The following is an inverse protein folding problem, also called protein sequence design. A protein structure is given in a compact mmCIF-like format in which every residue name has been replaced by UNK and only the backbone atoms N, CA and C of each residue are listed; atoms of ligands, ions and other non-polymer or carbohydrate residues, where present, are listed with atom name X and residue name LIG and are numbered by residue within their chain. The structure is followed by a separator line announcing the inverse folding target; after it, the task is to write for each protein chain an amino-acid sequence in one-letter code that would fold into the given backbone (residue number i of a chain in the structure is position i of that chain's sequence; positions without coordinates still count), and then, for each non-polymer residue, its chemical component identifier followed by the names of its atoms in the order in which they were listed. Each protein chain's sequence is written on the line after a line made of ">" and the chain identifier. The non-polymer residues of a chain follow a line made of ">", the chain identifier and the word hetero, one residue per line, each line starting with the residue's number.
data_IF_836095776671
#
_entry.id   IF_836095776671
#
_cell.length_a   1.000
_cell.length_b   1.000
_cell.length_c   1.000
_cell.angle_alpha   90.00
_cell.angle_beta   90.00
_cell.angle_gamma   90.00
#
_symmetry.space_group_name_H-M   'P 1'
#
loop_
_entity.id
_entity.type
_entity.pdbx_description
1 polymer ?
#
# COMPACT_ATOMS: atom_id res chain seq x y z
N UNK A 1 7.23 13.67 -20.60
CA UNK A 1 7.98 13.24 -19.68
C UNK A 1 8.08 11.58 -19.46
N UNK A 2 8.60 10.75 -19.38
CA UNK A 2 8.79 9.20 -18.89
C UNK A 2 8.54 9.14 -17.61
N UNK A 3 8.15 7.95 -17.32
CA UNK A 3 8.11 7.28 -15.81
C UNK A 3 9.38 7.15 -15.00
N UNK A 4 10.17 7.24 -16.09
CA UNK A 4 11.60 7.22 -15.89
C UNK A 4 12.09 8.91 -14.69
N UNK A 5 11.84 9.35 -15.96
CA UNK A 5 12.02 11.02 -15.78
C UNK A 5 11.71 11.39 -14.26
N UNK A 6 10.18 10.96 -14.44
CA UNK A 6 9.43 11.53 -13.08
C UNK A 6 10.30 10.73 -11.74
N UNK A 7 10.54 9.29 -11.73
CA UNK A 7 11.11 8.77 -10.66
C UNK A 7 12.42 9.58 -10.61
N UNK A 8 13.28 9.52 -11.47
CA UNK A 8 14.71 10.63 -11.37
C UNK A 8 14.33 12.00 -10.66
N UNK A 9 13.42 12.90 -11.17
CA UNK A 9 13.37 13.86 -10.84
C UNK A 9 12.93 13.61 -9.41
N UNK A 10 12.31 13.28 -9.17
CA UNK A 10 11.40 13.28 -7.38
C UNK A 10 12.82 12.78 -6.86
N UNK A 11 13.89 11.70 -7.27
CA UNK A 11 14.73 11.01 -6.40
C UNK A 11 15.81 12.27 -5.98
N UNK A 12 16.22 12.48 -6.92
CA UNK A 12 17.03 14.08 -7.17
C UNK A 12 17.08 14.96 -6.11
N UNK A 13 15.27 15.26 -5.96
CA UNK A 13 15.09 16.27 -5.50
C UNK A 13 15.14 15.84 -3.46
N UNK A 14 15.27 14.13 -3.31
CA UNK A 14 15.24 14.31 -2.15
C UNK A 14 16.32 13.59 -1.51
N UNK A 15 17.74 13.51 -2.51
CA UNK A 15 18.90 13.28 -2.12
C UNK A 15 19.61 14.13 -0.70
N UNK A 16 19.49 15.57 -0.79
CA UNK A 16 20.03 15.96 -0.22
C UNK A 16 19.63 16.06 1.25
N UNK A 17 17.76 15.66 1.51
CA UNK A 17 17.64 15.79 2.36
C UNK A 17 18.33 14.38 3.40
N UNK A 18 18.13 13.12 2.31
CA UNK A 18 18.52 12.09 2.86
C UNK A 18 19.72 11.95 3.30
N UNK A 19 20.89 12.69 2.90
CA UNK A 19 22.23 12.71 2.77
C UNK A 19 21.94 13.36 4.32
N UNK A 20 22.01 14.60 4.32
CA UNK A 20 21.91 15.52 5.54
C UNK A 20 20.98 14.57 7.07
N UNK A 21 20.05 14.01 6.89
CA UNK A 21 19.42 13.47 7.79
C UNK A 21 19.33 12.32 8.21
N UNK A 22 20.06 11.40 7.23
CA UNK A 22 20.20 9.81 7.04
C UNK A 22 18.45 9.02 6.96
N UNK A 23 17.90 10.17 6.59
CA UNK A 23 16.16 8.91 6.92
C UNK A 23 15.36 9.82 5.62
N UNK A 24 14.63 9.63 5.45
CA UNK A 24 13.50 10.24 4.54
C UNK A 24 12.43 11.09 5.38
N UNK A 25 11.73 12.15 5.16
CA UNK A 25 10.37 12.89 6.01
C UNK A 25 9.40 11.91 6.37
N UNK A 26 9.04 12.13 7.62
CA UNK A 26 8.02 11.38 8.30
C UNK A 26 6.78 12.39 7.41
N UNK A 27 6.17 11.30 7.21
CA UNK A 27 4.14 11.74 6.87
C UNK A 27 3.43 12.09 8.00
N UNK A 28 2.52 11.41 7.93
CA UNK A 28 1.19 11.86 8.39
C UNK A 28 0.10 10.66 8.53
N UNK A 29 0.38 9.46 8.00
CA UNK A 29 -0.61 8.95 7.54
C UNK A 29 -1.69 9.29 6.41
N UNK A 30 -1.33 10.21 5.44
CA UNK A 30 -1.96 10.66 4.72
C UNK A 30 -3.83 11.24 5.09
N UNK A 31 -4.96 11.24 4.93
CA UNK A 31 -5.63 11.85 5.69
C UNK A 31 -6.59 11.23 7.12
N UNK A 32 -5.30 10.77 7.66
CA UNK A 32 -5.75 10.14 8.98
C UNK A 32 -5.18 11.44 10.05
N UNK A 33 -4.19 11.80 9.69
CA UNK A 33 -2.77 12.75 10.56
C UNK A 33 -2.93 11.85 12.04
N UNK A 34 -1.82 10.70 11.54
CA UNK A 34 -1.17 10.17 12.63
C UNK A 34 0.29 10.18 12.72
N UNK A 35 0.54 10.54 13.90
CA UNK A 35 2.30 11.08 14.06
C UNK A 35 3.00 9.67 13.32
N UNK A 36 3.40 9.18 12.53
CA UNK A 36 4.46 8.77 11.71
C UNK A 36 5.50 8.79 11.71
N UNK A 37 6.27 7.94 11.81
CA UNK A 37 8.02 7.78 12.11
C UNK A 37 8.60 8.32 10.43
N UNK A 38 9.54 7.94 10.30
CA UNK A 38 10.30 8.00 9.03
C UNK A 38 10.43 6.68 7.93
N UNK A 39 10.08 5.42 9.47
CA UNK A 39 10.22 4.29 9.11
C UNK A 39 9.49 4.37 7.72
N UNK A 40 8.68 4.49 7.69
CA UNK A 40 7.77 3.85 6.09
C UNK A 40 8.39 4.81 4.40
N UNK A 41 8.41 6.27 4.83
CA UNK A 41 8.91 6.81 3.60
C UNK A 41 10.39 6.44 3.94
N UNK A 42 11.59 6.07 4.14
CA UNK A 42 12.60 5.46 4.29
C UNK A 42 12.30 4.28 3.13
N UNK A 43 11.48 3.62 3.66
CA UNK A 43 11.13 2.24 3.37
C UNK A 43 11.11 2.03 1.55
N UNK A 44 9.62 3.47 1.50
CA UNK A 44 9.60 3.85 0.22
C UNK A 44 10.67 3.80 -1.09
N UNK A 45 11.49 5.16 -0.23
CA UNK A 45 12.18 5.66 -1.26
C UNK A 45 13.12 4.74 -1.12
N UNK A 46 13.84 4.02 -0.52
CA UNK A 46 14.58 3.14 -0.90
C UNK A 46 14.13 1.99 -1.81
N UNK A 47 13.28 1.58 -2.28
CA UNK A 47 12.15 0.60 -3.62
C UNK A 47 13.23 1.80 -4.52
N UNK A 48 12.58 2.79 -4.50
CA UNK A 48 13.18 3.98 -5.69
C UNK A 48 14.78 3.93 -5.99
N UNK A 49 15.25 4.04 -5.24
CA UNK A 49 16.97 4.56 -5.11
C UNK A 49 17.37 2.91 -5.45
N UNK A 50 17.04 1.70 -5.18
CA UNK A 50 17.70 0.57 -5.71
C UNK A 50 17.33 0.21 -6.89
N UNK A 51 16.21 0.52 -7.16
CA UNK A 51 15.77 0.45 -8.61
C UNK A 51 16.75 1.57 -9.79
N UNK A 52 16.69 2.40 -9.39
CA UNK A 52 17.44 3.46 -10.13
C UNK A 52 18.68 3.39 -10.27
N UNK A 53 19.34 2.81 -8.82
CA UNK A 53 20.58 2.22 -9.24
C UNK A 53 20.85 0.90 -9.59
N UNK A 54 20.25 0.20 -9.90
CA UNK A 54 20.22 -1.50 -10.51
C UNK A 54 20.06 -1.18 -12.44
N UNK A 55 18.86 0.08 -12.55
CA UNK A 55 18.88 0.50 -13.70
C UNK A 55 19.95 1.00 -14.43
N UNK A 56 20.63 1.98 -13.87
CA UNK A 56 21.52 3.41 -14.36
C UNK A 56 22.84 3.32 -13.48
N UNK A 57 23.37 2.42 -12.85
CA UNK A 57 24.77 2.47 -12.11
C UNK A 57 25.22 3.51 -11.21
N UNK A 58 24.52 4.67 -11.03
CA UNK A 58 24.48 5.69 -10.81
C UNK A 58 25.01 5.79 -9.39
N UNK A 59 26.60 5.84 -8.57
CA UNK A 59 26.58 5.87 -7.13
C UNK A 59 26.05 6.62 -6.45
N UNK A 60 25.48 7.41 -6.45
CA UNK A 60 24.84 8.87 -5.78
C UNK A 60 22.93 8.27 -5.70
N UNK A 61 22.66 7.28 -6.26
CA UNK A 61 21.63 6.21 -6.15
C UNK A 61 21.77 5.14 -5.36
N UNK A 62 22.82 4.84 -5.37
CA UNK A 62 23.52 3.59 -4.45
C UNK A 62 23.92 3.79 -2.77
N UNK A 63 24.13 5.17 -2.93
CA UNK A 63 24.66 6.21 -1.43
C UNK A 63 23.22 6.13 -0.80
N UNK A 64 22.56 6.71 -1.49
CA UNK A 64 20.75 6.96 -1.20
C UNK A 64 20.08 5.94 -0.11
N UNK A 65 20.13 4.89 -1.30
CA UNK A 65 19.48 3.50 -0.99
C UNK A 65 20.27 2.93 0.05
N UNK A 66 21.68 2.68 0.28
CA UNK A 66 22.19 2.46 1.84
C UNK A 66 21.79 3.03 2.53
N UNK A 67 21.91 4.35 2.38
CA UNK A 67 21.67 5.45 4.03
C UNK A 67 20.30 5.20 4.29
N UNK A 68 19.17 5.06 3.45
CA UNK A 68 17.81 4.76 3.88
C UNK A 68 17.94 2.98 4.08
N UNK A 69 18.47 2.37 4.19
CA UNK A 69 18.58 0.93 4.46
C UNK A 69 19.12 0.73 5.85
N UNK A 70 20.01 1.58 5.80
CA UNK A 70 20.80 1.43 6.96
C UNK A 70 19.80 2.20 8.05
N UNK A 71 19.10 3.19 8.00
CA UNK A 71 17.93 3.65 8.93
C UNK A 71 17.08 2.47 8.89
N UNK A 72 16.53 2.04 7.85
CA UNK A 72 15.61 0.64 8.35
C UNK A 72 15.92 -0.11 8.96
N UNK A 73 17.25 -0.60 8.76
CA UNK A 73 17.59 -1.69 9.65
C UNK A 73 17.54 -1.22 10.89
N UNK A 74 18.00 0.05 11.48
CA UNK A 74 18.58 0.23 12.43
C UNK A 74 17.21 -0.48 13.59
N UNK A 75 17.74 -1.05 14.66
CA UNK A 75 16.63 -1.55 15.80
C UNK A 75 15.99 -0.76 16.80
N UNK A 76 16.84 0.87 16.65
CA UNK A 76 15.66 1.71 17.25
C UNK A 76 14.36 1.58 16.61
N UNK A 77 14.13 1.06 15.20
CA UNK A 77 12.64 1.28 14.70
C UNK A 77 11.90 0.37 15.12
N UNK A 78 12.20 -0.79 15.83
CA UNK A 78 11.58 -1.69 16.08
C UNK A 78 11.57 -2.04 17.80
N UNK A 79 10.36 -2.99 17.88
CA UNK A 79 10.41 -3.30 19.17
C UNK A 79 11.18 -4.97 19.21
N UNK A 80 11.65 -5.26 20.91
CA UNK A 80 12.15 -6.57 20.94
C UNK A 80 11.02 -7.56 19.92
N UNK A 81 10.21 -7.68 19.53
CA UNK A 81 9.69 -8.69 18.95
C UNK A 81 9.94 -8.18 16.89
N UNK A 82 10.75 -7.35 16.86
CA UNK A 82 10.95 -7.39 15.54
C UNK A 82 9.55 -6.22 14.84
N UNK A 83 8.60 -5.85 15.26
CA UNK A 83 7.76 -5.05 15.27
C UNK A 83 7.96 -4.05 14.85
N UNK A 84 7.32 -3.38 13.36
CA UNK A 84 8.09 -2.19 13.62
C UNK A 84 7.29 -0.87 14.17
N UNK A 85 7.85 0.42 14.33
CA UNK A 85 7.04 1.61 14.58
C UNK A 85 7.17 2.52 14.15
N UNK A 86 6.22 2.91 13.08
CA UNK A 86 5.72 2.61 12.00
C UNK A 86 4.80 4.17 12.60
N UNK A 87 4.16 4.59 13.80
CA UNK A 87 3.40 5.85 14.38
C UNK A 87 3.65 5.72 15.77
N UNK A 88 3.53 6.95 15.93
CA UNK A 88 3.77 7.04 17.93
C UNK A 88 2.50 7.93 18.46
N UNK A 89 1.14 7.45 18.37
CA UNK A 89 -0.01 7.68 18.85
C UNK A 89 -0.19 6.98 19.95
N UNK A 90 -0.72 7.18 20.81
CA UNK A 90 -0.73 6.41 22.17
C UNK A 90 -2.03 5.14 22.33
N UNK A 91 -3.03 5.87 21.56
CA UNK A 91 -4.68 5.07 21.72
C UNK A 91 -4.51 4.38 19.96
N UNK A 92 -3.54 3.99 19.38
CA UNK A 92 -3.41 2.95 18.55
C UNK A 92 -2.47 2.29 18.09
N UNK A 93 -2.46 0.74 17.41
CA UNK A 93 -0.98 0.46 17.83
C UNK A 93 0.22 1.11 16.94
N UNK A 94 1.22 0.66 17.69
CA UNK A 94 2.29 1.70 16.38
C UNK A 94 2.87 0.90 15.49
N UNK A 95 2.49 0.05 14.48
CA UNK A 95 2.76 -1.05 14.22
C UNK A 95 2.04 0.02 11.84
N UNK A 96 1.18 0.55 12.32
CA UNK A 96 -0.15 1.06 11.46
C UNK A 96 -0.79 -0.19 10.80
N UNK A 97 -1.45 -1.27 11.70
CA UNK A 97 -2.09 -2.20 11.36
C UNK A 97 -1.22 -3.26 10.95
N UNK A 98 -1.34 -4.51 9.84
CA UNK A 98 -0.53 -5.23 9.24
C UNK A 98 0.30 -4.69 8.32
N UNK A 99 -0.61 -3.49 7.58
CA UNK A 99 0.34 -3.23 6.89
C UNK A 99 1.01 -1.98 6.70
N UNK A 100 1.96 -1.75 8.15
CA UNK A 100 3.16 -0.85 8.00
C UNK A 100 4.08 -2.00 7.64
N UNK A 101 3.81 -3.25 8.72
CA UNK A 101 4.65 -4.07 8.58
C UNK A 101 4.70 -4.72 7.08
N UNK A 102 3.71 -4.54 6.18
CA UNK A 102 3.64 -5.30 4.54
C UNK A 102 4.59 -4.24 4.04
N UNK A 103 5.10 -2.94 3.74
CA UNK A 103 5.37 -2.18 3.24
C UNK A 103 7.04 -2.12 3.78
N UNK A 104 7.60 -2.45 4.95
CA UNK A 104 8.91 -2.58 5.21
C UNK A 104 9.19 -4.02 5.05
N UNK A 105 8.62 -4.69 4.76
CA UNK A 105 9.15 -5.86 4.30
C UNK A 105 9.15 -5.78 2.46
N UNK A 106 8.43 -5.68 1.89
CA UNK A 106 8.15 -5.30 0.17
C UNK A 106 9.92 -4.51 0.33
N UNK A 107 10.10 -3.80 0.97
CA UNK A 107 11.38 -2.38 0.65
C UNK A 107 12.42 -3.88 0.93
N UNK A 108 12.51 -3.97 1.45
CA UNK A 108 13.58 -4.98 2.48
C UNK A 108 13.90 -5.96 1.09
N UNK A 109 12.57 -7.18 0.51
CA UNK A 109 13.01 -8.11 0.32
C UNK A 109 13.34 -7.56 -1.72
N UNK A 110 12.53 -6.26 -2.18
CA UNK A 110 13.16 -6.07 -3.06
C UNK A 110 14.67 -5.40 -3.29
N UNK A 111 15.31 -4.28 -2.14
CA UNK A 111 16.41 -4.25 -1.95
C UNK A 111 16.83 -5.29 -1.47
N UNK A 112 16.79 -6.61 -1.19
CA UNK A 112 18.16 -7.69 -0.96
C UNK A 112 18.40 -8.45 -2.72
N UNK A 113 17.31 -8.45 -3.39
CA UNK A 113 17.29 -9.06 -4.65
C UNK A 113 18.18 -8.20 -5.57
N UNK A 114 17.93 -6.69 -5.37
CA UNK A 114 18.62 -5.48 -6.24
C UNK A 114 20.47 -5.56 -5.98
N UNK A 115 20.46 -5.76 -4.44
CA UNK A 115 22.03 -5.36 -3.88
C UNK A 115 22.23 -6.92 -3.31
N UNK A 116 22.34 -8.05 -3.85
CA UNK A 116 22.29 -9.32 -3.19
C UNK A 116 23.36 -9.30 -2.01
N UNK A 117 21.78 -8.91 -0.78
CA UNK A 117 21.59 -8.39 0.65
C UNK A 117 20.68 -9.58 1.17
N UNK A 118 21.85 -10.40 1.54
CA UNK A 118 20.66 -12.11 2.55
C UNK A 118 20.10 -11.19 4.23
N UNK A 119 20.77 -10.09 4.12
CA UNK A 119 20.58 -9.54 6.04
C UNK A 119 18.98 -8.60 5.68
N UNK A 120 19.29 -7.91 4.80
CA UNK A 120 17.80 -7.37 4.57
C UNK A 120 16.87 -8.21 4.46
N UNK A 121 16.82 -9.22 3.41
CA UNK A 121 15.38 -10.65 3.80
C UNK A 121 15.62 -11.20 4.98
N UNK A 122 16.45 -11.50 5.87
CA UNK A 122 16.32 -12.01 6.83
C UNK A 122 15.77 -11.12 7.80
N UNK A 123 16.01 -9.98 7.92
CA UNK A 123 14.90 -8.47 8.62
C UNK A 123 13.58 -9.01 7.79
N UNK A 124 13.42 -8.90 6.65
CA UNK A 124 12.21 -9.20 6.59
C UNK A 124 11.46 -10.11 7.18
N UNK A 125 12.17 -11.39 6.87
CA UNK A 125 11.42 -12.36 7.62
C UNK A 125 11.37 -11.93 9.30
N UNK A 126 12.38 -11.54 9.94
CA UNK A 126 12.02 -11.36 11.53
C UNK A 126 10.76 -10.17 11.47
N UNK A 127 10.14 -9.54 10.47
CA UNK A 127 9.40 -8.49 10.53
C UNK A 127 8.26 -9.32 10.36
N UNK A 128 7.97 -10.33 9.39
CA UNK A 128 6.69 -11.31 9.11
C UNK A 128 6.20 -12.27 10.52
N UNK A 129 7.45 -12.06 10.95
CA UNK A 129 7.50 -13.51 12.18
C UNK A 129 7.01 -12.10 13.58
N UNK A 130 7.12 -10.83 13.55
CA UNK A 130 6.18 -10.31 14.49
C UNK A 130 4.89 -10.88 14.70
N UNK A 131 4.53 -10.53 13.78
CA UNK A 131 2.62 -10.58 13.45
C UNK A 131 2.05 -12.36 13.71
N UNK A 132 0.96 -12.37 14.01
CA UNK A 132 0.83 -13.91 14.54
C UNK A 132 -0.83 -14.03 13.32
N UNK A 133 -0.31 -15.29 12.97
CA UNK A 133 -1.71 -15.53 11.94
C UNK A 133 -3.08 -16.49 12.83
N UNK A 134 -4.33 -16.11 12.48
CA UNK A 134 -5.27 -16.38 12.92
C UNK A 134 -6.05 -17.51 12.17
N UNK A 135 -6.10 -18.64 12.12
CA UNK A 135 -6.03 -19.96 11.24
C UNK A 135 -7.99 -20.26 11.42
N UNK A 136 -8.49 -20.05 12.67
CA UNK A 136 -9.62 -19.61 12.30
C UNK A 136 -10.59 -18.93 11.47
N UNK A 137 -10.01 -17.69 11.66
CA UNK A 137 -10.27 -16.16 11.04
C UNK A 137 -9.78 -15.82 9.33
N UNK A 138 -8.79 -16.84 8.86
CA UNK A 138 -7.96 -16.98 7.83
C UNK A 138 -6.98 -15.29 7.82
N UNK A 139 -6.52 -14.67 8.64
CA UNK A 139 -5.88 -13.19 8.80
C UNK A 139 -5.48 -13.35 10.15
N UNK A 140 -4.26 -12.22 9.84
CA UNK A 140 -3.42 -11.86 10.78
C UNK A 140 -4.05 -11.31 12.04
N UNK A 141 -3.24 -11.07 13.18
CA UNK A 141 -3.40 -10.18 14.02
C UNK A 141 -2.39 -9.00 14.03
N UNK A 142 -2.29 -7.78 14.97
CA UNK A 142 -1.71 -7.09 14.98
C UNK A 142 -1.23 -7.31 15.58
N UNK A 143 0.16 -7.27 16.10
CA UNK A 143 0.90 -7.44 17.47
C UNK A 143 2.15 -5.62 16.99
N UNK A 144 2.12 -4.99 17.88
CA UNK A 144 2.51 -3.88 18.08
C UNK A 144 4.07 -4.02 18.37
N UNK A 145 5.31 -3.21 18.81
CA UNK A 145 6.07 -3.12 19.24
C UNK A 145 6.42 -3.48 20.15
N UNK A 146 5.35 -3.18 21.33
CA UNK A 146 5.18 -3.62 22.90
C UNK A 146 4.88 -5.39 23.00
N UNK A 147 4.58 -5.82 22.13
CA UNK A 147 3.94 -7.24 21.88
C UNK A 147 2.66 -7.15 22.38
N UNK A 148 1.34 -6.59 22.13
CA UNK A 148 0.12 -6.41 22.69
C UNK A 148 -0.31 -7.16 21.54
N UNK A 149 -1.16 -7.58 21.53
CA UNK A 149 -2.33 -8.23 20.60
C UNK A 149 -3.24 -7.14 20.41
N UNK A 150 -3.74 -6.38 19.71
CA UNK A 150 -4.78 -5.81 19.08
C UNK A 150 -5.99 -7.24 18.57
N UNK A 151 -5.80 -8.00 17.97
CA UNK A 151 -6.55 -8.56 17.82
C UNK A 151 -6.54 -8.03 16.01
N UNK A 152 -7.60 -9.19 15.34
CA UNK A 152 -7.18 -9.53 14.07
C UNK A 152 -7.53 -8.19 12.73
N UNK A 153 -6.75 -7.54 12.28
CA UNK A 153 -6.94 -6.48 11.23
C UNK A 153 -8.05 -6.83 10.63
N UNK A 154 -9.40 -5.88 10.92
CA UNK A 154 -10.22 -5.81 10.41
C UNK A 154 -9.95 -5.22 8.83
N UNK A 155 -9.31 -4.87 8.65
CA UNK A 155 -8.97 -3.51 7.45
C UNK A 155 -8.44 -4.63 6.12
N UNK A 156 -9.45 -4.73 5.20
CA UNK A 156 -9.24 -5.89 4.07
C UNK A 156 -7.90 -5.28 3.40
N UNK A 157 -8.03 -4.62 3.02
CA UNK A 157 -6.32 -4.02 2.30
C UNK A 157 -5.24 -4.08 3.07
N UNK A 158 -5.23 -4.04 4.55
CA UNK A 158 -3.62 -4.52 5.02
C UNK A 158 -3.85 -5.69 5.03
N UNK A 159 -4.19 -6.54 5.16
CA UNK A 159 -4.72 -8.28 4.91
C UNK A 159 -4.08 -8.63 3.88
N UNK A 160 -4.24 -7.84 2.72
CA UNK A 160 -4.35 -7.70 0.91
C UNK A 160 -2.54 -7.55 0.96
N UNK A 161 -2.14 -6.33 1.30
CA UNK A 161 -0.46 -5.63 1.17
C UNK A 161 -0.13 -6.65 2.03
N UNK A 162 -0.56 -7.20 3.02
CA UNK A 162 0.41 -8.37 4.03
C UNK A 162 0.51 -9.39 3.10
N UNK A 163 -0.50 -9.81 2.87
CA UNK A 163 -0.66 -11.32 1.98
C UNK A 163 0.58 -10.92 0.74
N UNK A 164 0.33 -9.95 -0.39
CA UNK A 164 1.59 -9.45 -1.31
C UNK A 164 2.94 -9.53 -0.78
N UNK A 165 3.30 -9.06 0.21
CA UNK A 165 4.28 -8.68 0.78
C UNK A 165 5.27 -10.39 1.15
N UNK A 166 4.05 -11.36 1.80
CA UNK A 166 4.93 -12.45 1.89
C UNK A 166 4.84 -13.25 0.78
N UNK A 167 4.01 -12.74 -0.36
CA UNK A 167 4.41 -13.91 -1.35
C UNK A 167 5.97 -13.28 -2.02
N UNK A 168 6.21 -11.97 -2.15
CA UNK A 168 7.51 -11.63 -2.29
C UNK A 168 8.50 -12.25 -1.51
N UNK A 169 8.20 -12.23 -0.22
CA UNK A 169 9.51 -12.99 0.60
C UNK A 169 9.47 -14.37 0.15
N UNK A 170 8.16 -15.33 -0.07
CA UNK A 170 8.21 -16.79 -0.94
C UNK A 170 9.03 -17.30 -2.51
N UNK A 171 8.71 -15.51 -2.65
CA UNK A 171 9.26 -15.72 -4.22
C UNK A 171 10.64 -15.19 -4.49
N UNK A 172 11.20 -14.81 -3.39
CA UNK A 172 12.50 -14.15 -3.15
C UNK A 172 13.89 -15.32 -3.87
N UNK A 173 15.23 -14.98 -4.12
CA UNK A 173 15.89 -16.15 -3.88
C UNK A 173 16.91 -16.72 -2.83
N UNK A 174 16.81 -16.06 -2.07
CA UNK A 174 16.77 -16.40 -0.39
C UNK A 174 16.01 -17.08 -0.15
N UNK A 175 15.06 -17.41 -0.37
CA UNK A 175 13.39 -18.50 0.11
C UNK A 175 14.14 -19.75 0.13
N UNK A 176 15.10 -20.77 0.86
CA UNK A 176 15.27 -21.57 1.01
C UNK A 176 14.53 -22.94 1.13
N UNK A 177 13.19 -22.75 1.11
CA UNK A 177 12.01 -23.85 1.42
C UNK A 177 11.70 -24.52 2.75
N UNK A 178 12.65 -23.51 4.22
CA UNK A 178 12.69 -24.33 5.57
C UNK A 178 11.34 -24.15 6.04
N UNK A 179 11.36 -24.72 7.22
CA UNK A 179 10.05 -24.48 8.16
C UNK A 179 9.46 -23.34 8.15
N UNK A 180 9.94 -21.94 8.24
CA UNK A 180 9.69 -20.72 8.31
C UNK A 180 8.66 -20.08 6.76
N UNK A 181 9.28 -20.54 5.98
CA UNK A 181 8.68 -20.37 4.72
C UNK A 181 7.69 -21.22 4.21
N UNK A 182 7.55 -22.47 4.81
CA UNK A 182 6.33 -23.11 4.73
C UNK A 182 5.20 -22.66 4.94
N UNK A 183 5.53 -22.16 6.44
CA UNK A 183 4.43 -21.53 7.45
C UNK A 183 3.95 -20.33 7.05
N UNK A 184 4.78 -19.57 6.22
CA UNK A 184 4.26 -18.05 5.30
C UNK A 184 3.58 -18.90 4.33
N UNK A 185 3.80 -20.09 3.61
CA UNK A 185 3.27 -20.15 2.61
C UNK A 185 1.65 -20.67 2.96
N UNK A 186 1.59 -21.24 3.99
CA UNK A 186 0.17 -22.10 4.67
C UNK A 186 -0.62 -20.91 5.11
N UNK A 187 -0.21 -20.08 5.99
CA UNK A 187 -1.06 -18.85 6.11
C UNK A 187 -1.37 -17.91 5.15
N UNK A 188 -0.41 -17.31 3.95
CA UNK A 188 -0.73 -16.95 2.96
C UNK A 188 -2.29 -17.33 1.93
N UNK A 189 -1.96 -18.76 1.32
CA UNK A 189 -2.94 -19.89 1.18
C UNK A 189 -3.70 -19.51 1.71
N UNK A 190 -4.34 -19.75 3.05
CA UNK A 190 -5.23 -19.31 3.74
C UNK A 190 -5.88 -18.17 3.43
N UNK A 191 -5.35 -17.65 3.62
CA UNK A 191 -6.00 -15.48 3.72
C UNK A 191 -6.70 -16.08 1.99
N UNK A 192 -5.71 -16.16 0.98
CA UNK A 192 -6.35 -16.15 -0.29
C UNK A 192 -7.17 -17.26 -1.09
N UNK A 193 -7.26 -18.47 -0.01
CA UNK A 193 -8.61 -18.68 -0.51
C UNK A 193 -9.97 -18.83 0.11
N UNK A 194 -9.36 -17.91 1.24
CA UNK A 194 -10.66 -17.41 2.53
C UNK A 194 -10.95 -15.97 1.47
N UNK A 195 -10.68 -15.00 0.27
CA UNK A 195 -10.99 -13.83 -0.14
C UNK A 195 -12.45 -13.77 -1.11
N UNK A 196 -12.68 -14.93 -1.47
CA UNK A 196 -14.04 -15.07 -1.60
C UNK A 196 -15.16 -15.29 -1.17
N UNK A 197 -14.96 -15.42 -0.12
CA UNK A 197 -15.99 -15.37 1.35
C UNK A 197 -15.94 -14.24 2.33
N UNK A 198 -14.75 -13.52 2.40
CA UNK A 198 -14.12 -12.70 3.04
C UNK A 198 -14.21 -11.34 2.48
N UNK A 199 -14.38 -11.07 1.16
CA UNK A 199 -14.09 -9.78 0.42
C UNK A 199 -15.91 -9.36 0.08
N UNK A 200 -16.00 -8.23 0.22
CA UNK A 200 -17.41 -7.78 -0.12
C UNK A 200 -17.19 -7.00 -1.14
N UNK A 201 -18.50 -6.67 -2.11
CA UNK A 201 -18.60 -5.60 -3.30
C UNK A 201 -19.93 -5.35 -3.31
N UNK A 202 -19.66 -3.67 -3.64
CA UNK A 202 -21.29 -2.63 -3.95
C UNK A 202 -21.78 -3.23 -5.14
N UNK A 203 -22.74 -3.24 -5.48
CA UNK A 203 -23.42 -3.89 -7.40
C UNK A 203 -22.64 -3.17 -7.76
N UNK A 204 -21.94 -1.68 -7.94
CA UNK A 204 -21.13 -1.21 -8.93
C UNK A 204 -19.90 -1.71 -9.04
N UNK A 205 -18.86 -2.54 -8.18
CA UNK A 205 -17.97 -2.82 -8.43
C UNK A 205 -17.20 -2.66 -7.12
N UNK A 206 -17.83 -1.69 -6.55
CA UNK A 206 -16.35 -1.05 -5.53
C UNK A 206 -16.12 -1.85 -4.41
N UNK A 207 -14.95 -2.16 -3.84
CA UNK A 207 -14.79 -3.08 -2.61
C UNK A 207 -14.96 -2.68 -1.25
N UNK A 208 -15.67 -3.20 -0.70
CA UNK A 208 -15.64 -2.69 1.02
C UNK A 208 -14.58 -3.22 1.95
N UNK A 209 -13.97 -1.80 2.44
CA UNK A 209 -12.97 -1.64 3.24
C UNK A 209 -12.79 -2.59 4.47
N UNK A 210 -13.73 -3.16 4.73
CA UNK A 210 -14.17 -3.94 6.36
C UNK A 210 -14.19 -5.61 5.39
N UNK A 211 -13.00 -6.38 6.48
CA UNK A 211 -13.01 -7.65 6.14
C UNK A 211 -14.59 -8.19 6.48
N UNK A 212 -15.20 -8.98 6.11
CA UNK A 212 -16.92 -9.45 6.17
C UNK A 212 -16.77 -10.68 7.45
N UNK A 213 -16.94 -10.74 8.30
CA UNK A 213 -17.05 -10.76 9.57
C UNK A 213 -17.36 -12.71 9.20
N UNK A 214 -16.50 -14.01 10.45
CA UNK A 214 -17.16 -15.16 10.40
C UNK A 214 -18.77 -15.07 11.47
N UNK A 215 -18.43 -14.49 12.62
CA UNK A 215 -19.99 -14.67 13.47
C UNK A 215 -21.06 -14.15 12.48
N UNK A 216 -22.06 -14.71 12.63
CA UNK A 216 -23.17 -14.60 12.43
C UNK A 216 -23.97 -13.03 12.66
N UNK A 217 -23.65 -12.84 13.96
CA UNK A 217 -24.40 -11.74 14.48
C UNK A 217 -23.61 -10.38 13.61
N UNK A 218 -22.63 -10.42 13.54
CA UNK A 218 -21.64 -9.44 12.88
C UNK A 218 -21.88 -9.42 11.78
N UNK A 219 -22.19 -10.85 10.94
CA UNK A 219 -23.03 -10.51 9.53
C UNK A 219 -24.12 -9.94 9.11
N UNK A 220 -24.86 -9.94 10.42
CA UNK A 220 -26.11 -9.26 10.27
C UNK A 220 -25.70 -8.01 10.16
N UNK A 221 -25.18 -7.26 11.09
CA UNK A 221 -24.79 -6.07 11.33
C UNK A 221 -24.25 -5.14 9.83
N UNK A 222 -23.17 -6.33 9.29
CA UNK A 222 -22.16 -5.82 8.60
C UNK A 222 -22.96 -5.64 6.71
N UNK A 223 -24.08 -6.40 6.80
CA UNK A 223 -24.91 -6.46 5.45
C UNK A 223 -25.96 -5.25 5.58
N UNK A 224 -26.55 -4.18 6.66
CA UNK A 224 -26.84 -3.86 6.79
C UNK A 224 -26.57 -2.49 6.51
N UNK A 225 -25.13 -2.10 7.22
CA UNK A 225 -23.83 -1.14 7.22
C UNK A 225 -23.43 -1.01 5.92
N UNK A 226 -23.69 -1.85 5.18
CA UNK A 226 -22.74 -1.63 3.61
C UNK A 226 -24.44 -1.44 2.57
N UNK A 227 -25.33 -1.69 3.37
CA UNK A 227 -26.74 -1.31 2.62
C UNK A 227 -26.73 -0.04 2.69
N UNK A 228 -26.24 0.70 4.40
CA UNK A 228 -26.48 2.01 4.52
C UNK A 228 -25.21 3.03 3.79
N UNK A 229 -24.38 2.24 3.41
CA UNK A 229 -23.18 2.90 3.08
C UNK A 229 -23.68 3.36 1.34
N UNK A 230 -23.99 1.82 0.77
CA UNK A 230 -24.17 2.38 -0.83
C UNK A 230 -25.61 3.59 -1.11
N UNK A 231 -26.71 3.32 0.19
CA UNK A 231 -27.97 3.97 -0.05
C UNK A 231 -27.24 5.60 0.40
N UNK A 232 -26.68 5.80 1.02
CA UNK A 232 -26.85 7.15 1.86
C UNK A 232 -26.11 7.83 1.02
N UNK A 233 -24.66 7.03 -0.21
CA UNK A 233 -24.08 7.80 -1.20
C UNK A 233 -25.27 8.17 -2.14
N UNK A 234 -25.73 7.26 -3.13
CA UNK A 234 -26.82 7.08 -3.86
C UNK A 234 -27.93 8.05 -3.76
N UNK A 235 -28.41 7.86 -2.47
CA UNK A 235 -29.21 9.28 -1.93
C UNK A 235 -28.54 10.76 -1.89
N UNK A 236 -27.12 11.10 -2.13
CA UNK A 236 -26.55 11.89 -1.45
C UNK A 236 -26.65 12.65 -0.32
N UNK A 237 -26.74 11.93 0.96
CA UNK A 237 -26.83 11.86 2.30
C UNK A 237 -25.32 11.83 2.76
N UNK A 238 -25.29 13.17 3.10
CA UNK A 238 -23.76 13.14 3.95
C UNK A 238 -23.74 12.50 5.44
N UNK A 239 -22.91 11.63 5.78
CA UNK A 239 -23.27 11.43 7.15
C UNK A 239 -21.82 9.93 7.12
N UNK A 240 -21.83 9.33 7.94
CA UNK A 240 -20.85 8.45 8.30
C UNK A 240 -20.38 7.34 7.53
N UNK A 241 -21.95 7.47 6.91
CA UNK A 241 -21.83 5.88 6.11
C UNK A 241 -21.72 6.37 4.47
N UNK A 242 -22.18 7.23 4.19
CA UNK A 242 -21.23 8.03 2.87
C UNK A 242 -19.68 8.39 2.67
N UNK A 243 -19.53 8.68 3.70
CA UNK A 243 -17.93 9.17 4.24
C UNK A 243 -16.63 7.98 3.79
N UNK A 244 -17.75 6.32 4.07
CA UNK A 244 -17.11 5.42 4.91
C UNK A 244 -17.10 4.53 2.98
N UNK A 245 -18.10 4.76 2.41
CA UNK A 245 -18.37 4.43 1.20
C UNK A 245 -17.43 5.21 0.07
N UNK A 246 -17.05 6.76 0.64
CA UNK A 246 -15.78 7.60 -0.26
C UNK A 246 -14.45 7.63 0.10
N UNK A 247 -14.25 7.08 1.07
CA UNK A 247 -13.05 6.11 1.54
C UNK A 247 -12.63 4.68 0.63
N UNK A 248 -13.98 3.85 0.50
CA UNK A 248 -13.99 3.01 -0.30
C UNK A 248 -13.63 2.97 -1.55
N UNK A 249 -14.05 4.26 -2.48
CA UNK A 249 -14.08 4.75 -3.98
C UNK A 249 -12.57 5.00 -4.18
N UNK A 250 -12.35 5.75 -3.31
CA UNK A 250 -10.62 6.23 -2.98
C UNK A 250 -9.15 5.18 -2.64
N UNK A 251 -10.13 4.56 -2.46
CA UNK A 251 -9.12 3.00 -2.08
C UNK A 251 -9.37 2.03 -2.71
N UNK A 252 -9.66 2.03 -4.03
CA UNK A 252 -9.90 0.92 -5.08
C UNK A 252 -8.83 0.56 -5.66
N UNK A 253 -8.74 1.78 -6.13
CA UNK A 253 -7.29 1.47 -6.91
C UNK A 253 -5.95 0.72 -6.51
N UNK A 254 -5.55 1.41 -5.22
CA UNK A 254 -4.64 0.79 -3.97
C UNK A 254 -5.16 -0.86 -3.49
N UNK A 255 -6.21 -0.94 -3.40
CA UNK A 255 -6.76 -2.77 -3.44
C UNK A 255 -6.55 -3.28 -4.51
N UNK A 256 -6.92 -2.61 -5.59
CA UNK A 256 -6.10 -3.78 -7.26
C UNK A 256 -4.77 -3.32 -7.27
N UNK A 257 -4.21 -2.27 -6.68
CA UNK A 257 -2.50 -2.33 -6.61
C UNK A 257 -2.24 -3.90 -5.88
N UNK A 258 -2.57 -3.87 -4.81
CA UNK A 258 -2.15 -5.06 -4.08
C UNK A 258 -2.65 -6.41 -4.33
N UNK A 259 -3.24 -6.62 -5.25
CA UNK A 259 -4.01 -7.73 -6.14
C UNK A 259 -3.32 -7.79 -7.49
N UNK A 260 -2.35 -6.32 -7.58
CA UNK A 260 -1.42 -6.63 -9.51
C UNK A 260 -0.33 -7.40 -8.37
N UNK A 261 0.22 -7.17 -7.37
CA UNK A 261 1.21 -7.72 -6.51
C UNK A 261 1.16 -8.83 -6.77
N UNK A 262 -0.12 -9.41 -5.75
CA UNK A 262 0.04 -10.98 -6.25
C UNK A 262 -0.57 -11.53 -7.62
N UNK A 263 -1.01 -11.06 -8.53
CA UNK A 263 -1.04 -11.30 -9.76
C UNK A 263 0.39 -11.87 -10.12
N UNK A 264 1.08 -10.78 -9.92
CA UNK A 264 2.68 -10.71 -10.13
C UNK A 264 3.30 -12.21 -9.72
N UNK A 265 3.01 -12.61 -8.52
CA UNK A 265 3.85 -13.17 -7.49
C UNK A 265 3.39 -14.71 -7.25
N UNK A 266 1.90 -15.13 -7.76
CA UNK A 266 1.16 -15.89 -7.74
C UNK A 266 0.07 -15.67 -8.92
N UNK A 267 0.27 -15.82 -10.31
CA UNK A 267 -0.71 -15.82 -11.54
C UNK A 267 -1.44 -16.82 -11.80
N UNK A 268 -1.62 -17.74 -11.04
CA UNK A 268 -2.66 -18.87 -11.29
C UNK A 268 -3.45 -18.65 -10.16
N UNK A 269 -4.06 -17.60 -9.22
CA UNK A 269 -4.70 -17.76 -8.51
C UNK A 269 -6.65 -17.29 -8.96
N UNK A 270 -7.17 -18.16 -8.99
CA UNK A 270 -8.43 -18.46 -9.26
C UNK A 270 -9.18 -17.42 -9.25
N UNK A 271 -9.36 -16.07 -8.28
CA UNK A 271 -9.66 -15.62 -7.83
C UNK A 271 -10.11 -14.25 -8.93
N UNK A 272 -8.28 -13.93 -9.80
CA UNK A 272 -9.18 -13.27 -10.74
C UNK A 272 -9.74 -13.42 -12.04
N UNK A 273 -10.36 -15.13 -11.75
CA UNK A 273 -11.44 -15.01 -13.08
C UNK A 273 -12.75 -14.76 -12.32
N UNK A 274 -13.13 -14.54 -10.81
CA UNK A 274 -14.03 -14.16 -10.52
C UNK A 274 -15.03 -12.96 -10.53
N UNK A 275 -16.07 -12.81 -11.38
CA UNK A 275 -16.41 -11.99 -12.08
C UNK A 275 -17.34 -10.49 -11.52
N UNK A 276 -17.15 -10.43 -9.68
CA UNK A 276 -17.35 -9.15 -9.02
C UNK A 276 -15.95 -9.07 -9.31
N UNK A 277 -14.74 -9.71 -9.47
CA UNK A 277 -13.31 -8.77 -8.50
C UNK A 277 -13.25 -8.36 -10.38
N UNK A 278 -13.63 -9.00 -11.66
CA UNK A 278 -13.51 -8.06 -12.97
C UNK A 278 -14.05 -7.09 -13.16
N UNK A 279 -15.16 -6.97 -12.34
CA UNK A 279 -15.90 -6.02 -12.29
C UNK A 279 -15.29 -4.47 -11.55
N UNK A 280 -14.37 -5.02 -10.66
CA UNK A 280 -14.26 -4.51 -9.76
C UNK A 280 -12.71 -3.60 -10.64
N UNK A 281 -12.11 -4.32 -11.11
CA UNK A 281 -10.89 -4.00 -12.11
C UNK A 281 -11.12 -3.22 -13.10
N UNK A 282 -12.40 -3.49 -14.05
CA UNK A 282 -12.58 -2.63 -14.75
C UNK A 282 -13.68 -1.16 -14.73
N UNK A 283 -13.76 -1.05 -13.05
CA UNK A 283 -14.11 0.09 -12.75
C UNK A 283 -12.71 0.78 -12.14
N UNK A 284 -12.19 0.01 -11.41
CA UNK A 284 -10.55 0.86 -11.12
C UNK A 284 -9.44 1.56 -12.39
N UNK A 285 -10.10 0.81 -13.42
CA UNK A 285 -9.28 1.21 -14.91
C UNK A 285 -9.96 2.23 -15.42
N UNK A 286 -11.11 2.51 -14.91
CA UNK A 286 -12.11 3.48 -15.92
C UNK A 286 -11.89 4.80 -15.79
N UNK A 287 -10.75 5.62 -16.70
CA UNK A 287 -10.27 6.84 -16.87
C UNK A 287 -11.50 7.70 -16.06
N UNK A 288 -12.98 7.53 -16.32
CA UNK A 288 -13.88 8.62 -16.41
C UNK A 288 -14.39 8.27 -14.59
N UNK A 289 -14.67 7.19 -14.20
CA UNK A 289 -14.31 6.90 -12.59
C UNK A 289 -13.34 7.42 -11.74
N UNK A 290 -12.34 6.94 -12.60
CA UNK A 290 -10.99 7.78 -11.70
C UNK A 290 -10.50 9.43 -11.33
N UNK A 291 -10.92 10.00 -12.67
CA UNK A 291 -11.09 11.41 -12.89
C UNK A 291 -12.03 12.22 -11.89
N UNK A 292 -13.52 11.15 -11.50
CA UNK A 292 -14.07 11.96 -11.37
C UNK A 292 -13.68 12.12 -9.44
N UNK A 293 -12.88 11.29 -9.06
CA UNK A 293 -12.44 11.25 -7.59
C UNK A 293 -11.48 12.21 -7.31
N UNK A 294 -11.04 13.11 -8.40
CA UNK A 294 -10.22 14.48 -8.26
C UNK A 294 -10.85 15.51 -8.53
N UNK A 295 -11.81 15.55 -9.44
CA UNK A 295 -12.45 16.78 -10.33
C UNK A 295 -13.88 17.26 -9.35
N UNK A 296 -14.81 16.28 -9.02
CA UNK A 296 -15.86 16.94 -8.35
C UNK A 296 -16.18 17.08 -6.90
N UNK A 297 -15.77 16.21 -6.27
CA UNK A 297 -14.88 16.18 -4.81
C UNK A 297 -14.30 15.65 -4.55
N UNK A 298 -13.02 16.44 -4.39
CA UNK A 298 -11.71 15.73 -4.27
C UNK A 298 -11.25 15.12 -2.77
N UNK A 299 -11.50 13.64 -3.32
CA UNK A 299 -11.84 12.57 -2.38
C UNK A 299 -10.10 12.43 -1.62
N UNK A 300 -10.09 12.63 -0.56
CA UNK A 300 -8.84 12.95 0.15
C UNK A 300 -8.30 11.52 0.23
N UNK A 301 -8.52 10.30 0.20
CA UNK A 301 -8.05 8.97 -0.31
C UNK A 301 -7.42 8.52 -1.40
N UNK A 302 -7.96 9.81 -2.69
CA UNK A 302 -7.12 8.61 -3.56
C UNK A 302 -5.84 9.84 -4.35
N UNK A 303 -5.82 11.20 -5.62
CA UNK A 303 -4.70 11.19 -5.76
C UNK A 303 -4.09 11.95 -4.58
N UNK A 304 -4.26 12.61 -3.70
CA UNK A 304 -3.61 13.23 -2.46
C UNK A 304 -2.93 12.41 -1.29
N UNK A 305 -3.50 11.03 -1.99
CA UNK A 305 -2.69 9.85 -1.34
C UNK A 305 -2.56 8.70 -1.47
N UNK A 306 -3.79 7.42 -2.32
CA UNK A 306 -3.49 6.54 -3.22
C UNK A 306 -3.71 7.33 -4.54
N UNK A 307 -2.31 7.69 -4.89
CA UNK A 307 -2.47 8.22 -6.55
C UNK A 307 -2.52 7.19 -7.82
N UNK A 308 -3.84 7.62 -8.41
CA UNK A 308 -4.10 6.63 -9.62
C UNK A 308 -2.95 6.75 -10.75
N UNK A 309 -2.51 7.85 -10.67
CA UNK A 309 -1.57 8.35 -11.57
C UNK A 309 -0.30 7.25 -11.36
N UNK A 310 0.61 6.37 -10.21
CA UNK A 310 1.26 6.12 -9.55
C UNK A 310 0.83 4.37 -9.86
N UNK A 311 -0.22 4.15 -9.71
CA UNK A 311 -1.01 2.47 -9.42
C UNK A 311 -1.20 2.05 -10.38
N UNK A 312 -1.70 3.13 -11.71
CA UNK A 312 -2.51 2.28 -12.78
C UNK A 312 -1.92 1.96 -13.79
N UNK A 313 -0.22 2.40 -14.05
CA UNK A 313 0.32 1.98 -14.99
C UNK A 313 0.44 0.35 -14.64
N UNK A 314 1.09 -0.14 -13.48
CA UNK A 314 0.91 -1.39 -12.67
C UNK A 314 -0.48 -2.43 -13.22
N UNK A 315 -1.26 -1.81 -12.73
CA UNK A 315 -2.81 -2.46 -12.34
C UNK A 315 -3.04 -2.81 -13.92
N UNK A 316 -3.38 -1.66 -14.92
CA UNK A 316 -3.57 -2.03 -16.53
C UNK A 316 -2.89 -3.45 -17.03
N UNK A 317 -1.25 -2.79 -16.63
CA UNK A 317 -1.01 -4.02 -17.26
C UNK A 317 -0.83 -5.45 -16.79
N UNK A 318 -1.33 -5.55 -15.29
CA UNK A 318 -1.54 -6.63 -14.52
C UNK A 318 -2.52 -7.24 -14.97
N UNK A 319 -3.36 -6.46 -15.10
CA UNK A 319 -5.03 -7.19 -15.74
C UNK A 319 -5.56 -6.82 -16.76
N UNK A 320 -5.28 -6.18 -17.65
CA UNK A 320 -5.62 -6.02 -18.94
C UNK A 320 -4.68 -6.14 -19.96
N UNK A 321 -3.46 -6.08 -19.42
CA UNK A 321 -2.18 -6.98 -20.30
C UNK A 321 -1.47 -5.81 -21.22
N UNK A 322 -2.37 -4.39 -20.95
CA UNK A 322 -1.89 -3.61 -22.13
C UNK A 322 -1.83 -2.25 -20.95
N UNK A 323 -0.99 -0.98 -21.36
CA UNK A 323 -1.55 -0.08 -21.18
C UNK A 323 -1.74 1.20 -21.89
N UNK A 324 -2.85 1.72 -21.49
CA UNK A 324 -3.54 3.36 -22.16
C UNK A 324 -3.03 4.15 -21.65
N UNK A 325 -1.91 4.87 -23.02
CA UNK A 325 -1.21 6.38 -22.62
C UNK A 325 -2.01 7.10 -22.73
N UNK A 326 -3.39 7.60 -23.04
CA UNK A 326 -4.09 8.09 -23.19
C UNK A 326 -4.86 8.33 -21.90
N UNK A 327 -5.27 7.39 -20.91
CA UNK A 327 -5.75 7.45 -19.77
C UNK A 327 -4.41 8.21 -18.72
N UNK A 328 -3.47 7.82 -18.97
CA UNK A 328 -2.27 7.70 -18.00
C UNK A 328 -2.20 9.36 -18.40
N UNK A 329 -1.90 9.69 -19.60
CA UNK A 329 -1.77 11.32 -19.58
C UNK A 329 -2.65 12.43 -18.69
N UNK A 330 -3.75 11.58 -18.60
CA UNK A 330 -5.01 12.12 -18.22
C UNK A 330 -5.17 12.13 -16.40
N UNK A 331 -4.42 11.07 -16.41
CA UNK A 331 -4.33 10.76 -14.90
C UNK A 331 -3.34 11.67 -13.89
N UNK A 332 -2.18 11.72 -15.10
CA UNK A 332 -1.10 12.46 -15.05
C UNK A 332 -1.46 14.12 -14.44
N UNK A 333 -1.68 14.70 -15.75
CA UNK A 333 -2.44 15.98 -15.68
C UNK A 333 -3.21 16.37 -14.95
N UNK A 334 -4.03 15.42 -14.33
CA UNK A 334 -4.85 15.72 -12.95
C UNK A 334 -4.07 15.61 -11.56
N UNK A 335 -2.92 14.79 -11.59
CA UNK A 335 -2.07 14.66 -10.17
C UNK A 335 -1.71 16.06 -10.31
N UNK A 336 -0.40 16.30 -11.41
CA UNK A 336 -0.08 18.24 -11.53
C UNK A 336 -0.90 19.16 -11.23
N UNK A 337 -1.92 18.84 -11.72
CA UNK A 337 -3.17 19.79 -11.36
C UNK A 337 -3.47 20.31 -9.98
N UNK A 338 -4.05 19.05 -9.62
CA UNK A 338 -3.66 18.92 -7.70
C UNK A 338 -3.02 19.16 -6.97
N UNK A 339 -1.36 18.59 -7.12
CA UNK A 339 -0.50 19.36 -6.44
C UNK A 339 0.11 20.70 -6.73
N UNK A 340 -0.30 21.47 -7.82
CA UNK A 340 -0.12 22.89 -7.88
C UNK A 340 -1.35 23.63 -7.35
N UNK A 341 -1.96 23.14 -7.55
CA UNK A 341 -2.90 23.41 -6.44
C UNK A 341 -2.58 23.90 -4.84
N UNK A 342 -2.25 22.47 -4.41
CA UNK A 342 -2.13 22.52 -2.84
C UNK A 342 -0.79 23.12 -2.44
N UNK A 343 0.75 22.99 -3.56
CA UNK A 343 1.06 24.07 -3.20
C UNK A 343 1.23 25.36 -2.82
N UNK A 344 0.22 25.73 -3.57
CA UNK A 344 -0.33 27.56 -3.99
C UNK A 344 -1.34 27.54 -2.43
N UNK A 345 -2.15 26.82 -2.30
CA UNK A 345 -2.64 26.96 -0.75
C UNK A 345 -2.36 26.48 0.56
N UNK A 346 -1.67 25.35 0.23
CA UNK A 346 -0.40 25.43 1.91
C UNK A 346 0.25 26.98 2.46
N UNK A 347 0.56 27.39 1.07
CA UNK A 347 1.17 28.90 1.63
C UNK A 347 0.42 29.91 1.55
N UNK A 348 -1.20 29.83 1.93
CA UNK A 348 -2.05 30.79 2.12
C UNK A 348 -3.52 30.02 2.94
N UNK A 349 -3.45 28.87 3.31
CA UNK A 349 -3.90 28.90 4.39
C UNK A 349 -3.99 27.35 4.95
N UNK A 350 -4.54 26.92 6.09
CA UNK A 350 -3.92 25.78 6.92
C UNK A 350 -5.43 24.38 6.90
N UNK A 351 -6.20 24.89 5.99
CA UNK A 351 -7.42 23.99 5.92
C UNK A 351 -7.08 22.56 4.92
N UNK A 352 -5.54 22.17 4.45
CA UNK A 352 -5.76 21.11 3.18
C UNK A 352 -4.59 20.59 3.89
N UNK A 353 -4.65 19.88 4.90
CA UNK A 353 -3.70 19.11 5.64
C UNK A 353 -2.87 18.04 4.40
N UNK A 354 -2.29 18.07 3.58
CA UNK A 354 -2.00 17.01 2.34
C UNK A 354 -0.36 16.42 3.24
N UNK A 355 -0.22 15.06 3.02
CA UNK A 355 0.75 14.77 3.43
C UNK A 355 1.44 14.23 1.89
N UNK A 356 2.05 15.49 1.78
CA UNK A 356 2.95 15.51 0.62
C UNK A 356 4.45 14.40 0.84
N UNK A 357 5.02 14.47 1.68
CA UNK A 357 6.12 13.63 1.94
C UNK A 357 5.45 12.17 1.81
N UNK A 358 4.50 11.51 2.51
CA UNK A 358 4.31 10.57 1.95
C UNK A 358 3.66 9.94 0.64
N UNK A 359 2.85 10.65 -0.60
CA UNK A 359 2.56 11.07 -1.69
C UNK A 359 3.51 10.67 -2.69
N UNK A 360 4.94 12.06 -2.29
CA UNK A 360 6.04 11.66 -3.10
C UNK A 360 6.89 10.29 -2.64
N UNK A 361 6.84 10.12 -1.61
CA UNK A 361 7.40 8.52 -1.33
C UNK A 361 7.00 7.79 -1.92
N UNK A 362 5.32 7.12 -2.20
CA UNK A 362 4.51 6.23 -2.74
C UNK A 362 5.16 6.25 -4.27
N UNK A 363 5.56 7.38 -4.88
CA UNK A 363 6.13 7.21 -6.30
C UNK A 363 7.31 5.71 -6.67
N UNK A 364 7.62 4.96 -5.87
CA UNK A 364 7.93 3.92 -5.87
C UNK A 364 6.95 2.97 -6.44
N UNK A 365 5.60 3.18 -6.36
CA UNK A 365 4.72 2.26 -7.54
C UNK A 365 4.80 1.86 -8.52
N UNK A 366 5.61 2.94 -9.06
CA UNK A 366 6.04 3.01 -10.55
C UNK A 366 6.61 1.73 -10.77
N UNK A 367 7.82 1.88 -9.78
CA UNK A 367 8.75 0.61 -10.17
C UNK A 367 8.05 -0.62 -10.21
N UNK A 368 6.93 -0.99 -9.72
CA UNK A 368 6.76 -2.17 -10.05
C UNK A 368 6.36 -2.32 -11.59
N UNK A 369 5.68 -1.32 -12.51
CA UNK A 369 5.68 -1.72 -13.88
C UNK A 369 7.33 -1.41 -14.73
N UNK A 370 7.66 -0.40 -14.11
CA UNK A 370 8.91 -0.21 -14.40
C UNK A 370 9.78 -1.17 -14.58
N UNK A 371 9.77 -2.12 -13.67
CA UNK A 371 10.90 -3.34 -13.39
C UNK A 371 10.08 -4.74 -13.60
N UNK A 372 9.57 -4.76 -14.98
CA UNK A 372 8.42 -5.95 -15.77
C UNK A 372 9.04 -6.24 -16.82
#
# INVERSE_FOLDING_TARGET
>A
MTYDEILIKAAEREIPYITVNGCAEAGKNGPYDNLDTPLRNSAHWSITFSYLFSKYGIESYKKAAYTLLKYVLDEENYGKNSAPICRRDDDIDDTNGVIGSAWIIEALVYSSEVFDDKILFEKSLSIYNSQTFNKMESAWNIIDSKGKNWGIDKTFNHQLWFAAASLMVLNSKYANGGLRCQEIKENVMSFLNSISSRLKFYPNGILCHICYPINPKERIKYNIRKWLRYSSYKLKIRNKYSQMYDLECGYLDFDLYGFALIKKYYPGFDYFSDKRFIKAARLGTNVKFLTSLGRNIVNKYSFLYNSPAFEEPFIMKMFLGYVDESKEHVLWNLQDQLICTLNMKCQHSQEINCDIQTLNARLYELVHFLDM
#
